data_IF_968972084545
#
_entry.id   IF_968972084545
#
_cell.length_a   1.000
_cell.length_b   1.000
_cell.length_c   1.000
_cell.angle_alpha   90.00
_cell.angle_beta   90.00
_cell.angle_gamma   90.00
#
_symmetry.space_group_name_H-M   'P 1'
#
loop_
_entity.id
_entity.type
_entity.pdbx_description
1 polymer ?
#
# COMPACT_ATOMS: atom_id res chain seq x y z
N UNK A 1 2.00 9.92 21.51
CA UNK A 1 2.76 8.60 20.67
C UNK A 1 1.95 8.77 19.02
N UNK A 2 2.42 8.40 18.02
CA UNK A 2 2.20 8.82 16.80
C UNK A 2 2.21 7.00 15.61
N UNK A 3 1.19 7.05 14.83
CA UNK A 3 0.94 6.04 13.95
C UNK A 3 1.65 6.65 12.60
N UNK A 4 2.84 5.47 11.71
CA UNK A 4 2.83 5.62 10.61
C UNK A 4 2.30 4.81 9.56
N UNK A 5 1.65 5.67 8.20
CA UNK A 5 0.99 4.77 7.92
C UNK A 5 1.06 4.59 6.11
N UNK A 6 1.65 3.81 5.27
CA UNK A 6 1.98 3.91 4.05
C UNK A 6 1.45 2.72 3.26
N UNK A 7 1.41 2.86 1.72
CA UNK A 7 1.67 1.24 1.05
C UNK A 7 1.24 1.65 -0.71
N UNK A 8 1.38 0.54 -0.83
CA UNK A 8 1.22 0.71 -2.52
C UNK A 8 2.40 1.06 -2.89
N UNK A 9 3.72 0.18 -2.83
CA UNK A 9 4.99 0.57 -2.95
C UNK A 9 5.60 0.14 -4.24
N UNK A 10 4.47 -1.12 -4.81
CA UNK A 10 4.90 -1.76 -5.86
C UNK A 10 6.56 -1.62 -6.77
N UNK A 11 7.16 -2.36 -5.94
CA UNK A 11 8.32 -2.42 -6.10
C UNK A 11 9.62 -1.82 -6.50
N UNK A 12 9.37 -0.44 -5.79
CA UNK A 12 9.64 1.16 -5.49
C UNK A 12 10.83 0.70 -4.23
N UNK A 13 11.65 -0.28 -3.97
CA UNK A 13 12.70 -0.31 -3.42
C UNK A 13 13.32 1.14 -2.77
N UNK A 14 13.62 1.72 -3.26
CA UNK A 14 14.23 3.24 -2.95
C UNK A 14 13.24 3.85 -2.28
N UNK A 15 11.94 4.26 -2.38
CA UNK A 15 10.95 4.75 -1.67
C UNK A 15 10.53 4.14 -0.72
N UNK A 16 10.86 2.92 -0.05
CA UNK A 16 10.41 2.38 0.64
C UNK A 16 11.79 2.26 1.61
N UNK A 17 13.05 2.55 0.91
CA UNK A 17 14.22 1.87 1.69
C UNK A 17 13.76 3.58 2.57
N UNK A 18 13.56 4.77 1.93
CA UNK A 18 13.20 5.77 2.18
C UNK A 18 12.36 6.27 3.74
N UNK A 19 11.50 5.54 3.49
CA UNK A 19 10.46 5.57 4.29
C UNK A 19 10.57 5.35 5.59
N UNK A 20 11.28 3.99 5.30
CA UNK A 20 11.62 3.37 6.54
C UNK A 20 13.01 4.18 7.03
N UNK A 21 13.86 4.17 6.59
CA UNK A 21 14.86 5.47 7.53
C UNK A 21 13.99 6.61 7.97
N UNK A 22 13.61 7.49 7.45
CA UNK A 22 12.68 8.29 7.92
C UNK A 22 11.62 8.39 9.12
N UNK A 23 11.16 7.07 8.99
CA UNK A 23 9.89 6.70 10.60
C UNK A 23 11.27 6.50 11.65
N UNK A 24 12.19 6.01 11.29
CA UNK A 24 13.25 5.52 12.09
C UNK A 24 13.36 6.54 12.80
N UNK A 25 13.60 7.90 12.30
CA UNK A 25 14.36 9.17 13.13
C UNK A 25 13.38 9.91 13.48
N UNK A 26 12.18 9.32 13.43
CA UNK A 26 11.09 10.27 14.13
C UNK A 26 10.39 9.61 15.14
N UNK A 27 11.22 10.08 16.93
CA UNK A 27 10.71 8.97 18.07
C UNK A 27 9.01 8.99 18.44
N UNK A 28 8.30 9.97 17.84
CA UNK A 28 6.90 10.09 18.48
C UNK A 28 6.30 8.89 17.28
N UNK A 29 6.62 8.60 16.44
CA UNK A 29 5.80 7.09 16.05
C UNK A 29 6.61 5.89 16.78
N UNK A 30 5.44 5.27 17.06
CA UNK A 30 5.92 3.78 18.17
C UNK A 30 5.00 2.75 17.09
N UNK A 31 3.92 3.18 16.29
CA UNK A 31 3.53 2.10 15.48
C UNK A 31 3.32 2.37 14.18
N UNK A 32 4.03 1.31 13.32
CA UNK A 32 3.66 1.66 11.46
C UNK A 32 2.46 0.25 10.70
N UNK A 33 2.45 0.93 9.95
CA UNK A 33 1.18 0.04 9.66
C UNK A 33 1.90 0.10 8.09
N UNK A 34 2.00 -1.33 7.16
CA UNK A 34 1.58 -0.91 5.38
C UNK A 34 0.45 -1.72 4.81
N UNK A 35 -0.03 -1.20 4.04
CA UNK A 35 -1.40 -1.21 3.48
C UNK A 35 -1.32 -1.82 2.34
N UNK A 36 -0.18 -2.93 1.97
CA UNK A 36 0.25 -4.26 1.02
C UNK A 36 0.49 -3.24 -0.14
N UNK A 37 0.15 -4.39 -1.38
CA UNK A 37 1.20 -3.76 -2.60
C UNK A 37 2.10 -3.57 -2.33
N UNK A 38 3.61 -4.30 -1.91
CA UNK A 38 4.46 -4.10 -2.19
C UNK A 38 5.33 -4.53 -3.01
N UNK A 39 4.58 -5.61 -4.49
CA UNK A 39 5.20 -5.66 -5.29
C UNK A 39 4.44 -5.31 -6.88
N UNK A 40 4.51 -6.01 -7.85
CA UNK A 40 4.29 -5.87 -9.12
C UNK A 40 4.89 -4.03 -9.51
N UNK A 41 5.14 -4.15 -10.82
CA UNK A 41 4.79 -2.77 -11.32
C UNK A 41 6.68 -2.70 -11.46
N UNK A 42 6.63 -2.40 -10.26
CA UNK A 42 8.15 -1.73 -10.43
C UNK A 42 9.45 -2.70 -10.44
N UNK A 43 11.00 -2.49 -10.18
CA UNK A 43 11.53 -3.61 -10.71
C UNK A 43 11.87 -4.18 -9.52
N UNK A 44 11.48 -4.28 -7.98
CA UNK A 44 12.15 -4.50 -7.03
C UNK A 44 11.40 -5.25 -6.00
N UNK A 45 10.47 -6.26 -6.64
CA UNK A 45 9.10 -6.90 -5.65
C UNK A 45 9.32 -7.50 -4.43
N UNK A 46 10.73 -8.51 -4.79
CA UNK A 46 11.20 -9.33 -3.71
C UNK A 46 11.98 -8.73 -2.47
N UNK A 47 13.17 -7.48 -3.11
CA UNK A 47 13.81 -6.78 -2.36
C UNK A 47 12.54 -6.02 -1.34
N UNK A 48 11.80 -5.74 -2.03
CA UNK A 48 10.75 -5.29 -1.11
C UNK A 48 10.17 -6.13 -0.10
N UNK A 49 9.58 -7.32 -0.40
CA UNK A 49 9.14 -8.26 0.48
C UNK A 49 10.24 -8.66 1.88
N UNK A 50 11.35 -8.38 1.35
CA UNK A 50 12.70 -9.26 2.07
C UNK A 50 13.14 -7.80 2.61
N UNK A 51 12.87 -6.29 2.88
CA UNK A 51 13.03 -5.39 3.24
C UNK A 51 11.82 -5.61 4.57
N UNK A 52 10.89 -5.55 3.91
CA UNK A 52 9.05 -5.35 5.07
C UNK A 52 9.30 -6.72 6.27
N UNK A 53 9.97 -8.17 5.55
CA UNK A 53 10.06 -8.85 6.54
C UNK A 53 11.11 -9.07 7.40
N UNK A 54 12.37 -7.99 6.96
CA UNK A 54 13.46 -7.57 8.51
C UNK A 54 13.17 -6.62 8.58
N UNK A 55 12.03 -5.83 8.76
CA UNK A 55 11.17 -5.18 9.78
C UNK A 55 10.60 -5.47 10.86
N UNK A 56 9.86 -6.53 11.57
CA UNK A 56 8.94 -7.14 11.76
C UNK A 56 7.81 -6.10 12.66
N UNK A 57 8.46 -4.70 13.39
CA UNK A 57 7.94 -3.58 13.53
C UNK A 57 6.61 -2.83 12.84
N UNK A 58 7.00 -3.29 11.83
CA UNK A 58 6.02 -3.04 10.52
C UNK A 58 5.22 -3.60 10.28
N UNK A 59 3.17 -3.90 10.75
CA UNK A 59 2.84 -4.45 10.98
C UNK A 59 1.79 -4.04 9.41
N UNK A 60 2.13 -5.55 8.51
CA UNK A 60 1.78 -5.63 7.17
C UNK A 60 0.25 -6.09 7.00
N UNK A 61 -0.93 -6.03 6.04
CA UNK A 61 -1.47 -6.13 5.56
C UNK A 61 -1.45 -6.73 3.82
N UNK A 62 -2.53 -7.72 3.70
CA UNK A 62 -1.95 -8.08 2.62
C UNK A 62 -2.96 -8.15 1.41
N UNK A 63 -2.21 -6.80 -0.27
CA UNK A 63 -2.79 -6.38 -1.11
C UNK A 63 -3.30 -7.65 -1.89
N UNK A 64 -4.22 -6.80 -2.71
CA UNK A 64 -4.78 -7.49 -4.50
C UNK A 64 -3.82 -8.20 -5.09
N UNK A 65 -2.25 -7.99 -5.05
CA UNK A 65 -1.44 -8.07 -6.32
C UNK A 65 -0.41 -9.08 -5.54
N UNK A 66 -0.28 -9.14 -3.77
CA UNK A 66 -0.22 -10.20 -3.48
C UNK A 66 -0.59 -11.11 -3.23
N UNK A 67 -1.82 -11.51 -3.10
CA UNK A 67 -3.00 -12.01 -3.52
C UNK A 67 -2.86 -13.33 -4.82
N UNK A 68 -2.76 -11.96 -5.77
CA UNK A 68 -2.80 -12.54 -6.75
C UNK A 68 -1.61 -13.78 -7.00
N UNK A 69 -0.58 -13.21 -6.75
CA UNK A 69 0.46 -13.83 -7.08
C UNK A 69 0.53 -14.97 -6.09
N UNK A 70 0.12 -15.21 -5.37
CA UNK A 70 -0.02 -16.62 -4.25
C UNK A 70 -1.27 -17.57 -4.86
N UNK A 71 -1.91 -16.92 -5.42
CA UNK A 71 -2.95 -17.63 -6.16
C UNK A 71 -3.01 -17.48 -7.76
N UNK A 72 -1.57 -17.78 -8.02
CA UNK A 72 -1.54 -17.51 -9.55
C UNK A 72 -2.01 -18.45 -10.43
N UNK A 73 -1.97 -19.68 -10.54
CA UNK A 73 -2.54 -20.87 -11.31
C UNK A 73 -4.05 -20.24 -11.53
N UNK A 74 -5.12 -19.98 -10.28
CA UNK A 74 -6.50 -19.54 -10.18
C UNK A 74 -6.70 -18.36 -11.07
N UNK A 75 -5.73 -17.41 -11.05
CA UNK A 75 -5.85 -15.73 -11.18
C UNK A 75 -5.87 -15.81 -13.05
N UNK A 76 -5.07 -17.01 -13.57
CA UNK A 76 -4.85 -16.62 -15.22
C UNK A 76 -5.60 -16.18 -15.91
N UNK A 77 -7.30 -17.21 -15.56
CA UNK A 77 -8.19 -17.60 -16.50
C UNK A 77 -8.71 -15.76 -16.60
N UNK A 78 -8.71 -14.79 -15.88
CA UNK A 78 -9.10 -13.56 -16.54
C UNK A 78 -8.71 -12.25 -16.70
N UNK A 79 -6.93 -12.73 -16.87
CA UNK A 79 -6.24 -11.73 -17.19
C UNK A 79 -6.13 -11.80 -18.65
N UNK A 80 -5.73 -10.21 -19.27
CA UNK A 80 -5.12 -10.40 -20.68
C UNK A 80 -3.41 -10.81 -20.73
N UNK A 81 -3.27 -11.30 -22.12
CA UNK A 81 -2.08 -11.97 -21.94
C UNK A 81 -0.85 -10.86 -21.37
N UNK A 82 -1.24 -9.60 -21.86
CA UNK A 82 -0.04 -8.83 -20.73
C UNK A 82 0.41 -8.97 -19.40
N UNK A 83 -0.99 -9.22 -18.95
CA UNK A 83 -1.22 -9.25 -17.60
C UNK A 83 -0.58 -10.90 -16.89
N UNK A 84 -0.87 -11.67 -17.65
CA UNK A 84 -0.25 -12.71 -17.35
C UNK A 84 1.26 -12.63 -17.52
N UNK A 85 1.75 -12.18 -18.75
CA UNK A 85 3.08 -12.67 -18.87
C UNK A 85 3.85 -11.67 -17.91
N UNK A 86 3.21 -10.19 -17.07
CA UNK A 86 3.79 -9.56 -16.05
C UNK A 86 3.38 -10.12 -14.84
N UNK A 87 2.52 -10.91 -14.24
CA UNK A 87 2.61 -11.91 -13.01
C UNK A 87 3.50 -13.31 -13.39
N UNK A 88 3.72 -13.58 -14.27
CA UNK A 88 4.96 -14.42 -14.87
C UNK A 88 6.06 -14.41 -14.50
N UNK A 89 6.26 -13.78 -14.74
CA UNK A 89 7.49 -12.38 -14.35
C UNK A 89 7.61 -12.07 -12.65
N UNK A 90 6.71 -11.50 -12.41
CA UNK A 90 6.60 -11.40 -10.74
C UNK A 90 6.55 -12.77 -10.10
N UNK A 91 5.91 -13.74 -10.37
CA UNK A 91 6.18 -15.06 -9.79
C UNK A 91 7.72 -15.63 -9.72
N UNK A 92 8.07 -15.73 -10.64
CA UNK A 92 9.26 -16.33 -11.06
C UNK A 92 10.71 -15.11 -10.46
N UNK A 93 9.99 -14.01 -10.32
CA UNK A 93 11.02 -12.71 -9.86
C UNK A 93 10.72 -13.19 -7.95
N UNK A 94 10.50 -13.94 -7.31
CA UNK A 94 9.83 -14.36 -5.80
C UNK A 94 10.85 -15.64 -5.53
N UNK A 95 11.42 -15.96 -4.31
CA UNK A 95 11.65 -17.22 -3.73
C UNK A 95 10.82 -17.55 -2.33
N UNK A 96 10.73 -19.11 -2.60
CA UNK A 96 9.37 -19.10 -1.38
C UNK A 96 9.58 -18.95 0.16
N UNK A 97 10.41 -17.50 0.12
CA UNK A 97 10.39 -17.05 2.02
C UNK A 97 9.85 -15.77 1.35
N UNK A 98 9.67 -14.92 0.10
CA UNK A 98 9.04 -13.86 -0.31
C UNK A 98 7.25 -14.64 -0.16
N UNK A 99 6.95 -15.74 -0.93
CA UNK A 99 5.67 -16.52 -1.03
C UNK A 99 5.47 -16.82 0.73
N UNK A 100 6.37 -17.31 1.69
CA UNK A 100 5.81 -17.49 2.93
C UNK A 100 5.28 -16.01 3.64
N UNK A 101 6.08 -15.64 3.73
CA UNK A 101 6.20 -14.17 4.47
C UNK A 101 4.06 -13.22 3.30
N UNK A 102 4.48 -13.50 2.48
CA UNK A 102 3.13 -13.04 1.86
C UNK A 102 1.90 -13.48 2.97
N UNK A 103 1.86 -14.78 2.63
CA UNK A 103 0.87 -15.82 3.62
C UNK A 103 0.48 -15.47 5.07
N UNK A 104 1.87 -14.59 5.44
CA UNK A 104 1.58 -14.09 6.68
C UNK A 104 0.74 -13.39 7.09
N UNK A 105 0.58 -12.08 6.14
CA UNK A 105 -0.34 -11.15 6.00
C UNK A 105 -1.69 -11.13 6.17
N UNK A 106 -2.16 -10.86 7.23
CA UNK A 106 -3.45 -10.68 7.10
C UNK A 106 -4.70 -9.78 6.18
N UNK A 107 -6.10 -10.09 6.18
CA UNK A 107 -6.38 -9.22 5.40
C UNK A 107 -6.97 -7.92 5.94
N UNK A 108 -6.52 -7.76 7.17
CA UNK A 108 -7.21 -6.88 8.07
C UNK A 108 -6.45 -6.58 9.54
N UNK A 109 -6.12 -5.48 10.11
CA UNK A 109 -5.22 -5.67 11.15
C UNK A 109 -6.63 -4.20 12.06
N UNK A 110 -6.56 -4.80 13.18
CA UNK A 110 -7.90 -3.85 13.79
C UNK A 110 -7.24 -3.70 14.99
N UNK A 111 -7.04 -2.28 16.02
CA UNK A 111 -6.45 -1.92 17.06
C UNK A 111 -7.24 -0.90 17.60
N UNK A 112 -7.39 -0.67 18.95
CA UNK A 112 -7.54 0.88 19.70
C UNK A 112 -6.35 1.48 20.34
N UNK A 113 -6.69 2.75 19.33
CA UNK A 113 -5.49 3.35 20.07
C UNK A 113 -5.66 4.82 20.46
N UNK A 114 -5.61 5.33 22.14
CA UNK A 114 -6.05 6.23 22.50
C UNK A 114 -7.58 6.44 22.12
N UNK A 115 -8.54 5.17 22.64
CA UNK A 115 -9.96 5.22 22.86
C UNK A 115 -9.97 5.58 21.16
N UNK A 116 -9.60 5.45 19.93
CA UNK A 116 -9.97 5.56 18.50
C UNK A 116 -9.95 3.80 18.56
N UNK A 117 -10.82 3.23 17.71
CA UNK A 117 -10.89 2.08 16.72
C UNK A 117 -10.44 2.13 15.71
N UNK A 118 -9.68 1.48 15.11
CA UNK A 118 -8.65 1.98 13.61
C UNK A 118 -8.83 0.74 13.10
N UNK A 119 -8.96 0.74 11.56
CA UNK A 119 -9.30 -0.78 10.61
C UNK A 119 -8.13 -0.44 9.69
N UNK A 120 -6.72 -1.06 9.81
CA UNK A 120 -5.83 -1.00 8.45
C UNK A 120 -6.06 -2.20 7.63
N UNK A 121 -6.84 -1.68 6.02
CA UNK A 121 -6.76 -2.81 5.26
C UNK A 121 -6.30 -2.50 3.70
N UNK A 122 -6.18 -3.18 2.89
CA UNK A 122 -5.65 -2.86 1.80
C UNK A 122 -6.96 -2.53 0.97
N UNK A 123 -8.22 -3.13 0.98
CA UNK A 123 -8.81 -2.43 0.39
C UNK A 123 -10.07 -3.54 0.97
N UNK A 124 -11.57 -3.60 0.17
CA UNK A 124 -12.19 -4.36 0.57
C UNK A 124 -12.48 -5.98 -0.03
N UNK A 125 -13.01 -7.37 0.63
CA UNK A 125 -13.24 -8.11 0.17
C UNK A 125 -14.53 -8.55 -0.44
N UNK A 126 -14.06 -9.55 -1.25
CA UNK A 126 -14.98 -9.99 -1.68
C UNK A 126 -16.03 -11.20 -0.96
N UNK A 127 -17.02 -11.91 -1.53
CA UNK A 127 -17.69 -13.16 -0.80
C UNK A 127 -16.58 -14.32 -0.41
N UNK A 128 -15.67 -14.25 -1.57
CA UNK A 128 -14.34 -15.37 -1.05
C UNK A 128 -13.15 -14.85 0.33
N UNK A 129 -13.30 -13.81 0.72
CA UNK A 129 -12.44 -13.02 1.44
C UNK A 129 -11.15 -12.91 0.90
N UNK A 130 -11.15 -12.51 -0.41
CA UNK A 130 -10.52 -11.90 -1.48
C UNK A 130 -10.42 -10.44 -1.65
N UNK A 131 -9.30 -9.86 -1.79
CA UNK A 131 -9.25 -8.00 -1.38
C UNK A 131 -9.50 -7.80 -3.14
N UNK A 132 -10.65 -6.93 -3.31
CA UNK A 132 -11.13 -6.61 -4.31
C UNK A 132 -10.40 -6.44 -5.43
N UNK A 133 -9.90 -6.39 -6.82
CA UNK A 133 -9.64 -5.82 -8.22
C UNK A 133 -10.04 -4.54 -8.28
N UNK A 134 -11.59 -4.32 -7.98
CA UNK A 134 -11.94 -3.58 -9.11
C UNK A 134 -12.21 -2.13 -8.24
N UNK A 135 -12.16 -1.29 -9.55
CA UNK A 135 -11.84 0.47 -8.63
C UNK A 135 -13.62 0.85 -9.23
N UNK A 136 -13.67 1.44 -8.21
CA UNK A 136 -15.17 2.18 -7.91
C UNK A 136 -14.88 4.02 -7.53
N UNK A 137 -15.68 4.59 -7.62
CA UNK A 137 -15.71 6.28 -7.75
C UNK A 137 -15.88 6.25 -6.16
N UNK A 138 -14.64 7.29 -5.84
CA UNK A 138 -14.89 7.35 -4.78
C UNK A 138 -16.09 8.43 -3.78
N UNK A 139 -16.94 7.76 -3.60
CA UNK A 139 -18.31 8.74 -2.97
C UNK A 139 -18.11 7.95 -1.49
N UNK A 140 -19.18 8.92 -0.98
CA UNK A 140 -19.17 8.49 0.94
C UNK A 140 -20.50 7.23 0.62
N UNK A 141 -21.41 7.21 0.16
CA UNK A 141 -22.15 6.36 -0.46
C UNK A 141 -21.35 5.00 -0.97
N UNK A 142 -20.04 5.07 -1.68
CA UNK A 142 -19.71 3.91 -2.19
C UNK A 142 -18.68 2.90 -0.80
N UNK A 143 -18.17 4.07 -0.08
CA UNK A 143 -17.39 3.75 1.37
C UNK A 143 -18.14 2.86 2.30
N UNK A 144 -19.15 3.62 2.33
CA UNK A 144 -20.11 2.94 3.04
C UNK A 144 -20.41 1.68 2.56
N UNK A 145 -20.92 1.09 1.34
CA UNK A 145 -21.30 0.13 0.56
C UNK A 145 -20.19 -0.78 0.97
N UNK A 146 -18.45 -0.19 0.70
CA UNK A 146 -17.73 -1.16 0.97
C UNK A 146 -17.16 -1.20 2.38
N UNK A 147 -17.50 -0.83 3.26
CA UNK A 147 -16.87 -0.51 4.96
C UNK A 147 -17.88 -0.99 5.63
N UNK A 148 -18.88 -0.24 5.51
CA UNK A 148 -20.17 0.29 6.85
C UNK A 148 -20.61 -0.63 7.52
N UNK A 149 -20.79 -2.29 7.06
CA UNK A 149 -20.52 -3.42 8.07
C UNK A 149 -19.84 -3.44 8.99
N UNK A 150 -18.52 -2.80 9.40
CA UNK A 150 -17.63 -2.57 9.77
C UNK A 150 -18.18 -1.84 11.31
N UNK A 151 -17.15 -2.01 12.40
CA UNK A 151 -17.31 -1.37 13.69
C UNK A 151 -15.95 -0.86 13.75
N UNK A 152 -15.94 0.47 13.41
CA UNK A 152 -14.46 1.61 13.55
C UNK A 152 -14.90 2.36 13.77
N UNK A 153 -13.86 3.95 13.86
CA UNK A 153 -13.48 5.19 13.95
C UNK A 153 -12.86 5.61 12.78
N UNK A 154 -11.97 5.34 12.38
CA UNK A 154 -11.27 5.02 11.57
C UNK A 154 -10.92 4.40 10.72
N UNK A 155 -10.89 4.07 9.03
CA UNK A 155 -10.36 3.02 8.46
C UNK A 155 -9.15 3.81 7.47
N UNK A 156 -7.91 2.82 7.26
CA UNK A 156 -7.24 2.96 6.10
C UNK A 156 -6.74 2.46 5.31
N UNK A 157 -7.02 2.77 4.53
CA UNK A 157 -6.91 1.52 3.57
C UNK A 157 -6.33 2.55 1.83
N UNK A 158 -5.38 1.52 1.10
CA UNK A 158 -5.02 1.62 -0.19
C UNK A 158 -5.14 1.17 -1.48
N UNK A 159 -5.06 0.88 -2.24
CA UNK A 159 -5.32 0.52 -3.57
C UNK A 159 -5.72 1.39 -5.08
N UNK A 160 -6.16 2.20 -4.54
CA UNK A 160 -6.98 3.65 -5.23
C UNK A 160 -5.98 4.30 -5.77
N UNK A 161 -4.81 4.50 -5.00
CA UNK A 161 -3.41 5.20 -5.35
C UNK A 161 -3.51 6.75 -5.75
N UNK A 162 -4.71 6.95 -5.16
CA UNK A 162 -5.33 8.93 -4.84
C UNK A 162 -5.49 9.08 -3.12
N UNK A 163 -4.46 9.56 -2.65
CA UNK A 163 -4.96 10.42 -1.41
C UNK A 163 -6.81 11.28 -1.25
N UNK A 164 -7.35 10.41 -0.51
CA UNK A 164 -8.54 11.12 0.02
C UNK A 164 -8.75 10.99 1.49
N UNK A 165 -9.45 11.85 2.51
CA UNK A 165 -10.00 12.11 3.52
C UNK A 165 -11.60 12.08 3.03
N UNK A 166 -12.42 11.33 3.20
CA UNK A 166 -14.10 11.41 3.72
C UNK A 166 -14.37 11.28 4.97
N UNK A 167 -15.31 11.65 5.72
CA UNK A 167 -15.89 11.80 7.22
C UNK A 167 -17.58 11.40 6.82
N UNK A 168 -18.14 10.68 6.90
CA UNK A 168 -19.46 10.88 7.04
C UNK A 168 -20.47 11.31 7.95
N UNK A 169 -21.75 11.07 7.75
CA UNK A 169 -22.42 11.47 8.71
C UNK A 169 -22.70 11.34 10.29
N UNK A 170 -22.01 9.82 10.52
CA UNK A 170 -22.14 9.59 11.64
C UNK A 170 -20.95 9.72 12.19
N UNK A 171 -19.61 10.54 10.90
CA UNK A 171 -18.30 11.12 12.10
C UNK A 171 -17.35 9.83 11.71
N UNK A 172 -17.80 8.79 11.04
CA UNK A 172 -16.53 7.75 10.28
C UNK A 172 -15.97 8.53 9.68
N UNK A 173 -14.49 7.82 9.93
CA UNK A 173 -13.36 8.33 8.85
C UNK A 173 -13.32 7.33 7.62
N UNK A 174 -12.80 7.62 6.56
CA UNK A 174 -12.37 7.27 5.11
C UNK A 174 -11.38 7.36 5.10
N UNK A 175 -10.18 6.92 4.80
CA UNK A 175 -8.88 7.65 4.63
C UNK A 175 -8.05 6.75 3.57
N UNK A 176 -7.93 6.88 2.30
CA UNK A 176 -7.35 6.49 1.59
C UNK A 176 -5.81 6.85 1.45
N UNK A 177 -5.05 6.03 2.13
CA UNK A 177 -3.76 6.60 1.83
C UNK A 177 -3.28 7.46 0.83
N UNK A 178 -3.58 6.37 -0.49
CA UNK A 178 -2.95 6.33 -1.97
C UNK A 178 -1.30 6.05 -2.45
N UNK A 179 -0.66 5.97 -3.32
CA UNK A 179 0.39 5.27 -3.39
C UNK A 179 1.99 5.63 -3.07
N UNK A 180 2.46 5.00 -2.06
CA UNK A 180 3.98 5.60 -1.90
C UNK A 180 4.19 5.26 -2.59
N UNK A 181 4.46 4.30 -3.35
CA UNK A 181 5.76 3.83 -4.11
C UNK A 181 5.49 4.60 -5.99
N UNK A 182 3.87 4.16 -5.97
CA UNK A 182 3.88 5.04 -7.50
C UNK A 182 4.00 6.53 -7.54
N UNK A 183 4.68 7.12 -7.77
CA UNK A 183 5.13 9.10 -7.29
C UNK A 183 5.72 8.88 -8.49
N UNK A 184 5.39 10.04 -8.99
CA UNK A 184 5.71 10.85 -10.24
C UNK A 184 7.20 11.78 -10.05
N UNK A 185 7.59 12.08 -9.07
CA UNK A 185 8.67 12.98 -8.60
C UNK A 185 9.83 11.98 -8.21
N UNK A 186 10.80 12.86 -7.20
CA UNK A 186 11.96 12.44 -6.44
C UNK A 186 11.15 12.08 -4.82
N UNK A 187 10.20 12.31 -4.67
CA UNK A 187 9.39 12.27 -3.19
C UNK A 187 8.57 11.04 -2.92
N UNK A 188 8.58 10.01 -2.42
CA UNK A 188 7.65 9.40 -1.53
C UNK A 188 6.85 10.31 -0.23
N UNK A 189 5.83 9.09 0.68
CA UNK A 189 5.63 9.76 1.66
C UNK A 189 5.16 8.49 2.20
N UNK A 190 4.74 8.64 3.61
CA UNK A 190 3.61 7.92 4.62
C UNK A 190 2.73 8.79 5.46
N UNK A 191 1.40 8.35 5.78
CA UNK A 191 0.79 9.18 6.74
C UNK A 191 0.85 9.30 8.12
N UNK A 192 1.47 10.24 8.91
CA UNK A 192 1.43 10.52 10.03
C UNK A 192 0.36 10.37 10.81
N UNK A 193 -0.03 9.83 11.73
CA UNK A 193 -1.49 9.66 12.32
C UNK A 193 -1.57 9.74 14.00
N UNK A 194 -1.86 10.55 14.37
CA UNK A 194 -1.88 10.87 16.21
C UNK A 194 -3.41 11.37 16.83
N UNK A 195 -3.72 11.09 17.76
CA UNK A 195 -4.55 11.15 18.72
C UNK A 195 -4.06 12.83 19.84
N UNK A 196 -5.02 14.02 19.11
CA UNK A 196 -5.23 14.72 20.02
C UNK A 196 -5.86 15.06 21.29
N UNK A 197 -5.19 14.52 22.29
CA UNK A 197 -6.24 14.65 24.13
C UNK A 197 -6.52 15.58 24.24
N UNK A 198 -5.90 16.93 23.62
CA UNK A 198 -6.44 18.12 24.50
C UNK A 198 -8.41 18.78 24.04
N UNK A 199 -8.84 18.47 23.40
CA UNK A 199 -10.30 18.61 23.37
C UNK A 199 -10.90 17.55 23.55
N UNK A 200 -12.27 17.68 24.03
CA UNK A 200 -13.67 17.14 24.40
C UNK A 200 -13.46 16.23 22.95
N UNK A 201 -13.66 16.79 21.82
CA UNK A 201 -14.43 15.87 20.38
C UNK A 201 -12.65 15.53 20.09
N UNK A 202 -13.14 14.07 19.39
CA UNK A 202 -12.18 13.03 18.80
C UNK A 202 -10.98 13.99 17.70
N UNK A 203 -9.90 14.71 17.60
CA UNK A 203 -9.50 15.28 17.08
C UNK A 203 -8.02 14.31 16.38
N UNK A 204 -8.02 14.48 15.17
CA UNK A 204 -6.95 13.49 14.85
C UNK A 204 -6.21 14.27 13.68
N UNK A 205 -4.54 14.54 13.92
CA UNK A 205 -3.70 14.67 13.54
C UNK A 205 -3.63 14.26 12.34
N UNK A 206 -3.54 13.37 11.01
CA UNK A 206 -3.72 13.29 9.68
C UNK A 206 -2.85 14.54 8.67
N UNK A 207 -1.51 13.88 8.60
CA UNK A 207 -1.09 14.76 7.24
C UNK A 207 -0.05 13.41 6.31
N UNK A 208 0.67 14.15 5.28
CA UNK A 208 1.76 13.56 5.13
C UNK A 208 2.78 13.99 5.12
N UNK A 209 3.94 13.31 5.32
CA UNK A 209 5.28 13.14 5.59
C UNK A 209 5.58 12.91 4.49
N UNK A 210 6.16 14.20 3.90
CA UNK A 210 6.84 13.58 1.90
C UNK A 210 8.36 13.14 2.92
N UNK A 211 9.39 12.49 1.92
CA UNK A 211 10.59 12.25 2.13
C UNK A 211 11.29 11.52 0.63
N UNK A 212 12.05 12.49 0.23
CA UNK A 212 13.48 12.20 -0.92
C UNK A 212 13.93 11.13 -0.95
N UNK A 213 13.79 10.48 -2.16
CA UNK A 213 14.41 9.00 -2.28
C UNK A 213 15.44 9.30 -3.72
N UNK A 214 16.12 7.92 -3.94
CA UNK A 214 16.55 8.05 -4.88
C UNK A 214 16.20 7.61 -6.15
N UNK A 215 15.53 8.68 -6.75
CA UNK A 215 15.15 8.64 -7.89
C UNK A 215 15.19 7.88 -8.93
N UNK A 216 16.72 8.40 -9.48
CA UNK A 216 17.70 8.20 -10.31
C UNK A 216 18.23 6.63 -10.39
N UNK A 217 18.38 6.12 -9.09
CA UNK A 217 18.52 4.29 -9.21
C UNK A 217 17.65 4.00 -9.58
N UNK A 218 16.33 4.19 -8.82
CA UNK A 218 15.07 3.72 -9.53
C UNK A 218 14.65 3.30 -10.78
N UNK A 219 14.69 4.49 -11.38
CA UNK A 219 15.11 4.88 -13.04
C UNK A 219 15.85 3.80 -13.74
N UNK A 220 16.87 4.09 -13.19
CA UNK A 220 18.27 3.08 -13.65
C UNK A 220 17.74 1.44 -13.99
N UNK A 221 17.05 0.78 -12.98
CA UNK A 221 16.48 -0.19 -13.04
C UNK A 221 15.37 -0.54 -13.54
N UNK A 222 14.53 0.60 -13.59
CA UNK A 222 13.12 0.36 -14.78
C UNK A 222 13.69 0.19 -15.90
N UNK A 223 14.95 0.99 -16.53
CA UNK A 223 15.19 1.32 -17.88
C UNK A 223 16.13 -0.29 -18.37
N UNK A 224 16.48 -0.96 -17.34
CA UNK A 224 17.60 -2.30 -17.40
C UNK A 224 16.63 -3.71 -17.50
N UNK A 225 16.01 -3.48 -16.39
CA UNK A 225 15.23 -4.77 -16.16
C UNK A 225 13.81 -5.08 -17.22
N UNK A 226 14.12 -6.12 -17.81
CA UNK A 226 13.10 -6.48 -18.99
C UNK A 226 11.21 -7.20 -18.43
N UNK A 227 10.95 -5.82 -17.69
CA UNK A 227 10.26 -6.25 -16.81
C UNK A 227 9.05 -6.15 -18.11
N UNK A 228 7.95 -6.59 -17.78
CA UNK A 228 6.72 -6.51 -19.04
C UNK A 228 5.87 -5.63 -18.81
N UNK A 229 5.31 -5.12 -19.87
CA UNK A 229 4.80 -3.82 -19.82
C UNK A 229 5.63 -2.78 -19.22
N UNK A 230 6.65 -2.30 -18.73
CA UNK A 230 7.04 -1.96 -18.07
C UNK A 230 7.31 -0.46 -18.55
N UNK A 231 6.89 -0.33 -19.79
CA UNK A 231 6.90 1.14 -20.56
C UNK A 231 5.58 1.83 -20.31
N UNK A 232 4.41 1.33 -20.28
CA UNK A 232 2.71 1.27 -19.67
C UNK A 232 3.04 1.73 -17.68
N UNK A 233 3.65 1.23 -17.34
CA UNK A 233 3.74 0.97 -16.10
C UNK A 233 5.02 2.61 -16.09
N UNK A 234 5.79 2.54 -16.17
CA UNK A 234 7.28 3.63 -16.33
C UNK A 234 6.06 4.90 -16.32
N UNK A 235 4.76 4.84 -17.47
CA UNK A 235 4.49 6.29 -17.69
C UNK A 235 3.32 6.61 -16.96
N UNK A 236 2.65 5.63 -16.12
CA UNK A 236 1.46 5.72 -16.11
C UNK A 236 1.16 5.67 -14.32
N UNK A 237 2.23 4.77 -13.71
CA UNK A 237 2.70 4.52 -12.46
C UNK A 237 3.67 5.57 -12.07
N UNK A 238 4.93 5.90 -12.40
CA UNK A 238 5.86 6.55 -12.32
C UNK A 238 5.90 7.66 -12.72
N UNK A 239 5.09 8.30 -14.12
CA UNK A 239 5.71 9.61 -14.86
C UNK A 239 7.15 9.12 -15.29
N UNK A 240 7.19 8.70 -15.87
CA UNK A 240 8.61 7.98 -16.55
C UNK A 240 8.61 8.05 -17.94
N UNK A 241 9.17 8.65 -19.07
CA UNK A 241 9.41 7.82 -20.22
C UNK A 241 10.70 6.80 -20.60
N UNK A 242 10.03 5.99 -21.07
CA UNK A 242 11.25 4.70 -21.48
C UNK A 242 11.13 4.81 -23.20
N UNK A 243 10.64 5.43 -23.95
CA UNK A 243 10.56 5.76 -25.49
C UNK A 243 11.91 6.02 -25.33
N UNK A 244 12.82 7.38 -25.00
CA UNK A 244 14.10 7.85 -25.05
C UNK A 244 15.12 6.68 -25.02
#
# INVERSE_FOLDING_TARGET
>A
MAIAIFGDIHGNLEALEAIIKSIKKNRKIKQVYFLGDAITFGPDSSACLKLLAKNPWIKCVVGNHEQRVVRYDKSVSTMTYAGIKHMEYIYHSLDNDDLRFIKTMPNEIKINFKGVNIIFVHYSLDEHGVVRDDYEEFSESQLEKLFGEKVFDIIFFGHIHRRKIIIDETGKSYVCNGASGCVKGDETFYTYFDVNDKMREKNYDIYRVNVKFNRRRFEEKMRILPIPEKVNFAKHCFGMDLTE
#
